data_IF_483188301774
#
_entry.id   IF_483188301774
#
_cell.length_a   1.000
_cell.length_b   1.000
_cell.length_c   1.000
_cell.angle_alpha   90.00
_cell.angle_beta   90.00
_cell.angle_gamma   90.00
#
_symmetry.space_group_name_H-M   'P 1'
#
loop_
_entity.id
_entity.type
_entity.pdbx_description
1 polymer ?
#
# COMPACT_ATOMS: atom_id res chain seq x y z
N UNK A 1 31.07 -3.26 -9.19
CA UNK A 1 30.89 -2.39 -10.02
C UNK A 1 30.07 -1.01 -9.35
N UNK A 2 30.73 -0.21 -9.17
CA UNK A 2 30.42 0.98 -8.19
C UNK A 2 29.72 1.75 -9.33
N UNK A 3 28.56 2.55 -9.45
CA UNK A 3 27.63 2.96 -9.63
C UNK A 3 28.12 4.52 -9.26
N UNK A 4 28.95 5.61 -10.11
CA UNK A 4 29.17 6.68 -9.92
C UNK A 4 28.31 8.14 -10.57
N UNK A 5 27.62 7.65 -10.98
CA UNK A 5 27.09 8.59 -11.75
C UNK A 5 25.48 9.44 -11.39
N UNK A 6 24.64 10.08 -11.40
CA UNK A 6 23.46 10.61 -10.66
C UNK A 6 22.32 9.57 -11.57
N UNK A 7 22.61 9.00 -12.70
CA UNK A 7 21.99 8.20 -13.60
C UNK A 7 21.14 6.73 -13.13
N UNK A 8 22.25 6.25 -12.10
CA UNK A 8 21.74 5.10 -11.60
C UNK A 8 20.89 5.31 -10.23
N UNK A 9 19.72 5.76 -10.77
CA UNK A 9 18.63 5.78 -9.27
C UNK A 9 17.95 4.14 -9.56
N UNK A 10 17.97 3.43 -8.35
CA UNK A 10 17.40 2.14 -8.24
C UNK A 10 16.22 2.08 -9.17
N UNK A 11 15.61 1.22 -9.55
CA UNK A 11 13.69 0.87 -10.03
C UNK A 11 12.93 0.86 -8.76
N UNK A 12 12.42 1.63 -9.10
CA UNK A 12 11.17 1.81 -8.12
C UNK A 12 10.11 0.38 -7.99
N UNK A 13 10.35 -0.47 -6.91
CA UNK A 13 9.47 -1.67 -6.76
C UNK A 13 8.25 -2.08 -5.84
N UNK A 14 7.60 -2.32 -5.95
CA UNK A 14 6.24 -2.79 -4.30
C UNK A 14 6.04 -4.04 -4.99
N UNK A 15 6.67 -5.00 -3.20
CA UNK A 15 6.59 -5.77 -2.89
C UNK A 15 5.31 -6.61 -2.20
N UNK A 16 4.42 -7.36 -2.66
CA UNK A 16 3.21 -7.90 -1.96
C UNK A 16 3.60 -9.65 -2.05
N UNK A 17 3.27 -10.12 -1.01
CA UNK A 17 3.41 -11.82 -1.26
C UNK A 17 2.30 -11.88 -1.59
N UNK A 18 2.48 -12.90 -2.80
CA UNK A 18 1.72 -13.32 -3.87
C UNK A 18 0.46 -14.67 -3.31
N UNK A 19 -0.33 -14.85 -3.41
CA UNK A 19 -1.40 -15.43 -3.03
C UNK A 19 -2.26 -15.19 -2.76
N UNK A 20 -3.30 -16.64 -2.20
CA UNK A 20 -4.74 -16.41 -1.87
C UNK A 20 -4.31 -16.23 -0.35
N UNK A 21 -4.82 -15.35 0.38
CA UNK A 21 -5.08 -15.30 1.98
C UNK A 21 -6.57 -15.42 2.21
N UNK A 22 -6.56 -16.58 3.12
CA UNK A 22 -7.77 -17.25 3.69
C UNK A 22 -7.98 -17.03 5.00
N UNK A 23 -8.82 -16.24 5.67
CA UNK A 23 -9.38 -16.36 6.87
C UNK A 23 -10.29 -16.68 7.39
N UNK A 24 -10.84 -17.06 8.61
CA UNK A 24 -12.39 -17.07 8.67
C UNK A 24 -13.06 -15.20 9.21
N UNK A 25 -13.99 -15.26 9.41
CA UNK A 25 -15.17 -14.28 10.08
C UNK A 25 -15.07 -14.36 11.01
N UNK A 26 -14.21 -13.11 11.66
CA UNK A 26 -14.01 -12.72 13.00
C UNK A 26 -12.66 -12.29 13.45
N UNK A 27 -11.95 -13.03 12.87
CA UNK A 27 -10.60 -12.91 12.41
C UNK A 27 -9.81 -11.49 12.01
N UNK A 28 -8.49 -11.45 12.44
CA UNK A 28 -7.59 -10.46 12.17
C UNK A 28 -6.65 -11.48 10.89
N UNK A 29 -6.31 -10.13 10.30
CA UNK A 29 -5.06 -10.73 9.49
C UNK A 29 -4.24 -9.19 9.28
N UNK A 30 -3.09 -9.58 8.41
CA UNK A 30 -2.72 -8.12 8.29
C UNK A 30 -2.22 -8.87 6.24
N UNK A 31 -2.16 -7.91 5.87
CA UNK A 31 -1.90 -7.69 3.94
C UNK A 31 -0.32 -7.29 4.19
N UNK A 32 0.85 -7.60 4.30
CA UNK A 32 2.28 -7.62 3.78
C UNK A 32 2.10 -6.35 2.59
N UNK A 33 2.79 -5.14 2.40
CA UNK A 33 3.19 -4.68 1.63
C UNK A 33 4.86 -3.84 1.68
N UNK A 34 6.13 -4.72 1.26
CA UNK A 34 7.19 -3.71 1.52
C UNK A 34 7.48 -2.69 -0.20
N UNK A 35 8.31 -2.18 0.07
CA UNK A 35 8.71 -0.54 -1.04
C UNK A 35 9.99 -0.99 -1.34
N UNK A 36 10.70 -0.54 -2.41
CA UNK A 36 12.27 -0.41 -2.79
C UNK A 36 11.98 1.10 -3.16
N UNK A 37 12.64 1.96 -3.05
CA UNK A 37 12.78 3.24 -3.71
C UNK A 37 14.21 4.19 -3.75
N UNK A 38 14.70 4.78 -4.72
CA UNK A 38 16.02 5.50 -4.58
C UNK A 38 15.59 6.96 -3.98
N UNK A 39 14.12 6.90 -3.88
CA UNK A 39 13.47 8.65 -3.37
C UNK A 39 13.23 8.88 -1.77
N UNK A 40 14.06 9.91 -1.51
CA UNK A 40 13.36 10.08 0.00
C UNK A 40 12.05 10.64 0.39
N UNK A 41 11.04 10.90 -0.72
CA UNK A 41 9.50 11.39 -0.92
C UNK A 41 8.63 10.26 -1.66
N UNK A 42 8.22 9.74 -1.04
CA UNK A 42 7.17 8.59 -1.62
C UNK A 42 5.56 8.35 -0.75
N UNK A 43 5.30 8.37 -1.40
CA UNK A 43 3.51 8.04 -1.54
C UNK A 43 2.91 6.33 -1.37
N UNK A 44 2.64 6.07 -0.19
CA UNK A 44 2.14 4.85 -0.32
C UNK A 44 0.80 4.56 -0.30
N UNK A 45 0.07 3.85 -1.08
CA UNK A 45 -1.58 4.09 -1.00
C UNK A 45 -1.98 2.11 -0.89
N UNK A 46 -3.01 2.05 -0.39
CA UNK A 46 -3.79 0.54 -0.35
C UNK A 46 -5.44 0.90 -1.53
N UNK A 47 -5.78 0.49 -1.94
CA UNK A 47 -6.51 0.08 -2.98
C UNK A 47 -7.49 -1.52 -2.36
N UNK A 48 -9.08 -1.35 -2.72
CA UNK A 48 -9.21 -2.95 -2.67
C UNK A 48 -10.24 -2.32 -3.65
N UNK A 49 -10.28 -3.97 -4.25
CA UNK A 49 -11.14 -4.27 -5.44
C UNK A 49 -11.62 -5.39 -5.19
N UNK A 50 -13.56 -5.29 -5.35
CA UNK A 50 -14.32 -6.46 -5.37
C UNK A 50 -14.29 -7.08 -6.42
N UNK A 51 -14.72 -8.09 -6.36
CA UNK A 51 -15.10 -8.92 -7.50
C UNK A 51 -15.69 -8.19 -8.72
N UNK A 52 -15.66 -8.09 -10.15
CA UNK A 52 -15.83 -7.93 -11.21
C UNK A 52 -16.01 -5.96 -11.39
N UNK A 53 -14.99 -5.65 -9.83
CA UNK A 53 -15.11 -4.05 -9.82
C UNK A 53 -13.54 -3.26 -10.54
N UNK A 54 -13.47 -2.12 -10.14
CA UNK A 54 -12.16 -1.75 -10.26
C UNK A 54 -11.80 -1.18 -8.61
N UNK A 55 -10.18 -0.96 -9.03
CA UNK A 55 -9.89 -0.64 -7.89
C UNK A 55 -10.53 0.35 -6.56
N UNK A 56 -10.61 0.47 -5.67
CA UNK A 56 -11.20 2.14 -5.03
C UNK A 56 -10.35 1.99 -4.14
N UNK A 57 -9.77 3.36 -4.12
CA UNK A 57 -8.76 4.18 -3.21
C UNK A 57 -9.39 3.72 -1.86
N UNK A 58 -7.84 3.45 -0.64
CA UNK A 58 -8.87 2.88 0.67
C UNK A 58 -8.22 4.50 1.29
N UNK A 59 -6.82 4.25 1.44
CA UNK A 59 -5.69 5.25 2.18
C UNK A 59 -4.76 5.57 1.53
N UNK A 60 -3.59 6.57 1.95
CA UNK A 60 -2.44 6.97 1.61
C UNK A 60 -1.68 7.44 3.12
N UNK A 61 -0.43 6.88 2.58
CA UNK A 61 0.78 6.98 3.64
C UNK A 61 1.71 7.60 3.16
N UNK A 62 2.75 8.63 3.45
CA UNK A 62 3.94 9.30 3.44
C UNK A 62 4.94 9.56 3.91
N UNK A 63 6.42 9.34 3.58
CA UNK A 63 7.52 9.64 4.35
C UNK A 63 7.51 11.20 5.04
N UNK A 64 6.65 12.20 5.00
CA UNK A 64 6.45 13.20 5.79
C UNK A 64 5.68 13.33 7.00
N UNK A 65 4.88 11.92 7.24
CA UNK A 65 4.51 11.62 8.55
C UNK A 65 2.82 11.89 8.10
N UNK A 66 2.19 12.35 6.90
CA UNK A 66 0.73 12.68 6.54
C UNK A 66 -0.17 11.11 6.50
N UNK A 67 -1.29 11.24 7.14
CA UNK A 67 -2.23 9.78 6.78
C UNK A 67 -3.24 10.58 6.49
N UNK A 68 -3.48 10.01 5.44
CA UNK A 68 -5.31 10.16 4.85
C UNK A 68 -5.87 8.84 4.53
N UNK A 69 -7.46 9.15 4.81
CA UNK A 69 -8.12 7.57 4.48
C UNK A 69 -9.13 8.45 3.83
N UNK A 70 -9.84 7.37 2.56
CA UNK A 70 -10.88 7.76 2.04
C UNK A 70 -12.29 7.92 2.98
N UNK A 71 -13.76 8.41 2.37
CA UNK A 71 -14.39 8.58 3.87
C UNK A 71 -14.72 7.36 3.89
N UNK A 72 -14.90 6.58 2.80
CA UNK A 72 -15.32 4.87 3.59
C UNK A 72 -14.33 4.06 4.26
N UNK A 73 -13.45 4.82 4.71
CA UNK A 73 -12.41 4.21 5.56
C UNK A 73 -13.07 4.00 6.71
N UNK A 74 -12.50 2.43 7.21
CA UNK A 74 -13.49 2.09 8.87
C UNK A 74 -12.40 2.21 9.72
N UNK A 75 -11.66 3.08 10.59
CA UNK A 75 -10.36 3.03 11.48
C UNK A 75 -10.84 2.67 12.77
N UNK A 76 -11.69 1.87 12.90
CA UNK A 76 -11.51 1.13 13.97
C UNK A 76 -11.25 -0.47 13.19
N UNK A 77 -11.27 -0.73 12.12
CA UNK A 77 -11.37 -2.07 11.62
C UNK A 77 -10.21 -2.05 10.76
N UNK A 78 -9.61 -1.17 9.95
CA UNK A 78 -8.85 -0.88 9.08
C UNK A 78 -7.08 -0.27 9.49
N UNK A 79 -6.18 -0.53 10.00
CA UNK A 79 -5.44 0.07 9.81
C UNK A 79 -4.27 -0.25 9.22
N UNK A 80 -3.34 0.87 8.28
CA UNK A 80 -2.03 0.97 7.85
C UNK A 80 -1.43 2.19 8.22
N UNK A 81 0.08 1.72 8.81
CA UNK A 81 1.38 2.68 9.29
C UNK A 81 2.40 2.25 8.41
N UNK A 82 2.55 3.12 8.03
CA UNK A 82 4.20 3.46 7.13
C UNK A 82 5.42 3.25 8.79
N UNK A 83 6.08 2.21 8.23
CA UNK A 83 7.09 1.20 9.06
C UNK A 83 8.31 1.15 7.64
N UNK A 84 9.19 2.11 8.19
CA UNK A 84 10.58 2.00 6.72
C UNK A 84 10.17 1.90 5.55
N UNK A 85 10.61 0.99 5.29
CA UNK A 85 9.97 0.86 3.87
C UNK A 85 8.63 -0.31 3.99
N UNK A 86 8.02 -0.11 4.46
CA UNK A 86 6.21 -0.98 4.39
C UNK A 86 5.20 -0.65 5.28
N UNK A 87 4.31 -0.57 4.13
CA UNK A 87 2.98 -0.38 4.60
C UNK A 87 1.73 -1.22 4.91
N UNK A 88 2.09 -2.10 6.34
CA UNK A 88 1.49 -3.13 5.87
C UNK A 88 -0.51 -3.02 6.37
N UNK A 89 -0.99 -3.70 5.71
CA UNK A 89 -2.72 -3.21 6.13
C UNK A 89 -3.25 -4.67 7.24
N UNK A 90 -3.44 -4.29 8.57
CA UNK A 90 -4.15 -5.27 9.22
C UNK A 90 -5.91 -4.79 9.34
N UNK A 91 -6.45 -5.97 8.69
CA UNK A 91 -7.64 -5.97 9.32
C UNK A 91 -8.17 -6.72 10.37
N UNK A 92 -8.89 -5.93 10.56
CA UNK A 92 -9.48 -6.30 12.25
C UNK A 92 -10.87 -6.98 12.04
N UNK A 93 -11.70 -7.68 12.57
CA UNK A 93 -13.15 -8.15 12.43
C UNK A 93 -13.63 -8.66 11.55
N UNK A 94 -12.69 -9.26 10.25
CA UNK A 94 -13.33 -9.61 9.03
C UNK A 94 -14.79 -10.42 8.92
N UNK A 95 -14.84 -9.51 7.91
CA UNK A 95 -16.36 -10.01 7.54
C UNK A 95 -16.40 -10.29 5.47
N UNK A 96 -17.28 -11.13 5.78
CA UNK A 96 -17.10 -12.04 4.26
C UNK A 96 -17.30 -10.77 3.24
N UNK A 97 -17.87 -9.77 3.14
CA UNK A 97 -17.77 -8.93 2.45
C UNK A 97 -16.12 -7.75 2.19
N UNK A 98 -15.45 -8.06 2.72
CA UNK A 98 -13.80 -7.69 3.31
C UNK A 98 -12.99 -9.00 1.98
N UNK A 99 -14.05 -9.65 1.81
CA UNK A 99 -13.07 -11.23 0.40
C UNK A 99 -13.37 -10.20 -0.98
N UNK A 100 -12.10 -9.47 -1.49
CA UNK A 100 -11.64 -8.40 -2.31
C UNK A 100 -9.92 -8.88 -2.83
N UNK A 101 -9.38 -8.13 -3.26
CA UNK A 101 -8.21 -8.14 -4.12
C UNK A 101 -7.66 -6.82 -3.72
N UNK A 102 -6.56 -6.71 -2.63
CA UNK A 102 -6.04 -5.72 -2.27
C UNK A 102 -4.81 -5.33 -2.81
N UNK A 103 -4.28 -4.10 -3.14
CA UNK A 103 -3.59 -3.54 -4.09
C UNK A 103 -2.80 -2.74 -3.59
N UNK A 104 -1.34 -2.69 -3.06
CA UNK A 104 -0.37 -1.59 -2.37
C UNK A 104 0.19 -0.89 -4.15
N UNK A 105 0.59 0.35 -3.55
CA UNK A 105 0.86 0.98 -4.89
C UNK A 105 2.39 2.20 -4.17
N UNK A 106 3.05 2.22 -4.77
CA UNK A 106 3.89 3.45 -4.92
C UNK A 106 4.12 4.40 -5.64
N UNK A 107 3.86 5.69 -5.11
CA UNK A 107 4.63 6.67 -6.31
C UNK A 107 5.54 7.58 -5.52
N UNK A 108 6.63 7.73 -6.43
CA UNK A 108 7.79 8.42 -5.52
C UNK A 108 7.54 9.43 -6.38
N UNK A 109 8.22 10.92 -5.71
CA UNK A 109 8.32 12.01 -6.08
C UNK A 109 9.55 12.33 -7.12
N UNK A 110 9.64 11.72 -8.50
CA UNK A 110 10.23 11.90 -9.77
C UNK A 110 9.10 12.34 -10.44
N UNK A 111 7.95 11.57 -10.58
CA UNK A 111 6.68 11.89 -11.75
C UNK A 111 6.43 13.48 -10.97
N UNK A 112 7.17 14.37 -11.62
CA UNK A 112 5.77 15.66 -12.45
C UNK A 112 5.56 15.56 -13.34
N UNK A 113 4.14 14.95 -13.06
CA UNK A 113 2.97 15.23 -13.74
C UNK A 113 3.12 16.59 -14.30
N UNK A 114 3.79 17.00 -15.18
CA UNK A 114 3.52 18.17 -16.06
C UNK A 114 2.10 17.92 -16.82
N UNK A 115 1.04 18.51 -16.10
CA UNK A 115 0.14 18.87 -16.91
C UNK A 115 0.47 20.88 -17.53
#
# INVERSE_FOLDING_TARGET
>A
MFCSSSECKGEDKVIQPGGEVIAAEGDSLTLNCTFETSFSQSYLFWYKQEVISYPKYMLKRDTYGTEENSPEFKEDRFVAELKDKSVPLKIQQLHVSDSAVYYCALASSSLTMYE
#
